data_IF_991599609929
#
_entry.id   IF_991599609929
#
_cell.length_a   1.000
_cell.length_b   1.000
_cell.length_c   1.000
_cell.angle_alpha   90.00
_cell.angle_beta   90.00
_cell.angle_gamma   90.00
#
_symmetry.space_group_name_H-M   'P 1'
#
loop_
_entity.id
_entity.type
_entity.pdbx_description
1 polymer ?
#
# COMPACT_ATOMS: atom_id res chain seq x y z
N UNK A 1 -26.38 -0.54 23.46
CA UNK A 1 -25.34 -0.27 22.90
C UNK A 1 -24.70 -1.98 22.64
N UNK A 2 -25.08 -2.08 21.44
CA UNK A 2 -24.56 -3.39 20.69
C UNK A 2 -24.85 -3.31 19.37
N UNK A 3 -24.15 -3.72 18.60
CA UNK A 3 -24.36 -4.55 16.74
C UNK A 3 -24.55 -3.69 16.25
N UNK A 4 -24.35 -2.58 15.01
CA UNK A 4 -24.43 -2.69 13.99
C UNK A 4 -23.14 -3.42 13.11
N UNK A 5 -23.45 -4.72 12.59
CA UNK A 5 -22.43 -5.39 11.89
C UNK A 5 -22.57 -4.75 10.17
N UNK A 6 -22.09 -3.96 10.13
CA UNK A 6 -21.86 -2.87 8.75
C UNK A 6 -20.98 -3.61 8.41
N UNK A 7 -21.71 -5.08 7.49
CA UNK A 7 -21.03 -5.29 6.17
C UNK A 7 -21.75 -5.05 5.06
N UNK A 8 -21.88 -3.28 4.80
CA UNK A 8 -22.49 -2.90 4.01
C UNK A 8 -21.26 -1.77 3.66
N UNK A 9 -20.55 -2.15 2.69
CA UNK A 9 -19.54 -1.45 2.03
C UNK A 9 -19.77 0.38 2.12
N UNK A 10 -19.02 1.41 3.11
CA UNK A 10 -19.59 2.81 3.31
C UNK A 10 -18.84 3.59 2.75
N UNK A 11 -18.73 3.30 1.87
CA UNK A 11 -17.55 3.81 0.75
C UNK A 11 -18.54 5.13 -0.56
N UNK A 12 -19.72 4.19 -0.78
CA UNK A 12 -20.74 4.49 -1.75
C UNK A 12 -21.90 5.93 -1.58
N UNK A 13 -20.83 6.81 -0.44
CA UNK A 13 -22.10 8.23 -0.71
C UNK A 13 -21.21 9.23 -0.92
N UNK A 14 -21.87 10.33 -1.42
CA UNK A 14 -21.62 11.38 -2.08
C UNK A 14 -20.71 12.25 -2.50
N UNK A 15 -19.48 11.34 -3.57
CA UNK A 15 -18.89 11.96 -3.84
C UNK A 15 -18.19 10.85 -5.37
N UNK A 16 -17.54 11.89 -6.36
CA UNK A 16 -17.84 11.19 -7.34
C UNK A 16 -16.23 10.24 -7.09
N UNK A 17 -16.86 9.00 -7.42
CA UNK A 17 -16.19 7.50 -6.69
C UNK A 17 -15.75 6.37 -7.91
N UNK A 18 -15.09 6.81 -8.69
CA UNK A 18 -14.74 5.26 -9.58
C UNK A 18 -14.20 4.32 -9.60
N UNK A 19 -14.74 3.13 -8.77
CA UNK A 19 -14.35 1.93 -8.56
C UNK A 19 -13.72 1.25 -10.23
N UNK A 20 -12.17 0.68 -9.91
CA UNK A 20 -12.03 0.00 -11.16
C UNK A 20 -11.56 -1.11 -10.32
N UNK A 21 -12.39 -2.59 -10.89
CA UNK A 21 -12.17 -3.81 -10.13
C UNK A 21 -12.17 -4.67 -11.12
N UNK A 22 -10.92 -5.91 -10.25
CA UNK A 22 -11.19 -7.06 -11.34
C UNK A 22 -10.40 -6.91 -12.53
N UNK A 23 -9.62 -5.70 -13.21
CA UNK A 23 -9.41 -5.71 -14.52
C UNK A 23 -7.94 -6.37 -14.81
N UNK A 24 -7.77 -7.42 -14.94
CA UNK A 24 -6.57 -7.64 -15.08
C UNK A 24 -5.64 -7.05 -16.51
N UNK A 25 -6.09 -6.62 -17.27
CA UNK A 25 -5.59 -6.41 -18.41
C UNK A 25 -5.57 -4.63 -18.66
N UNK A 26 -6.32 -3.81 -17.70
CA UNK A 26 -5.95 -2.51 -17.88
C UNK A 26 -4.48 -2.03 -17.37
N UNK A 27 -3.97 -1.48 -18.12
CA UNK A 27 -2.18 -0.99 -18.13
C UNK A 27 -2.52 0.69 -17.75
N UNK A 28 -3.79 1.13 -18.16
CA UNK A 28 -3.41 2.48 -17.56
C UNK A 28 -4.92 3.17 -17.51
N UNK A 29 -5.11 4.16 -16.57
CA UNK A 29 -5.95 4.69 -16.25
C UNK A 29 -5.57 6.64 -16.13
N UNK A 30 -5.70 7.33 -17.11
CA UNK A 30 -5.76 8.92 -16.97
C UNK A 30 -6.42 9.88 -17.75
N UNK A 31 -6.37 10.70 -17.45
CA UNK A 31 -7.34 12.03 -18.13
C UNK A 31 -8.66 12.34 -17.12
N UNK A 32 -8.48 11.91 -16.31
CA UNK A 32 -9.71 12.21 -15.07
C UNK A 32 -9.99 13.63 -14.27
N UNK A 33 -9.29 14.85 -14.70
CA UNK A 33 -9.55 15.83 -14.20
C UNK A 33 -10.17 16.44 -12.50
N UNK A 34 -11.41 16.05 -12.92
CA UNK A 34 -12.75 16.32 -11.52
C UNK A 34 -12.92 15.12 -10.15
N UNK A 35 -12.04 14.22 -11.15
CA UNK A 35 -12.34 12.89 -10.23
C UNK A 35 -11.51 13.09 -8.35
N UNK A 36 -12.63 12.92 -7.55
CA UNK A 36 -11.85 13.58 -6.45
C UNK A 36 -11.55 12.26 -5.38
N UNK A 37 -12.26 10.67 -5.62
CA UNK A 37 -12.24 9.72 -5.06
C UNK A 37 -12.05 8.35 -6.63
N UNK A 38 -10.73 7.88 -5.92
CA UNK A 38 -10.17 6.67 -6.78
C UNK A 38 -10.07 5.40 -5.69
N UNK A 39 -10.92 4.28 -6.57
CA UNK A 39 -10.94 2.58 -5.72
C UNK A 39 -10.17 2.02 -6.59
N UNK A 40 -9.19 1.61 -6.64
CA UNK A 40 -8.20 0.47 -7.79
C UNK A 40 -8.76 -1.47 -7.16
N UNK A 41 -8.96 -2.18 -7.46
CA UNK A 41 -8.78 -3.19 -6.76
C UNK A 41 -8.74 -4.51 -7.96
N UNK A 42 -7.38 -4.89 -6.93
CA UNK A 42 -7.24 -6.04 -7.86
C UNK A 42 -6.82 -5.97 -9.25
N UNK A 43 -5.91 -5.33 -10.07
CA UNK A 43 -5.75 -4.53 -11.03
C UNK A 43 -4.33 -4.77 -11.62
N UNK A 44 -3.37 -5.83 -11.51
CA UNK A 44 -2.18 -6.29 -11.35
C UNK A 44 -1.29 -5.36 -12.63
N UNK A 45 -2.38 -5.21 -13.90
CA UNK A 45 -0.83 -4.66 -14.61
C UNK A 45 -1.03 -3.55 -14.82
N UNK A 46 -1.86 -2.98 -13.81
CA UNK A 46 -1.76 -1.23 -14.09
C UNK A 46 -1.03 -0.21 -14.08
N UNK A 47 -0.11 0.14 -15.03
CA UNK A 47 1.30 0.35 -14.93
C UNK A 47 1.65 2.21 -15.15
N UNK A 48 0.24 2.98 -15.56
CA UNK A 48 -0.33 4.25 -15.84
C UNK A 48 -1.06 4.69 -14.93
N UNK A 49 -1.46 5.56 -13.92
CA UNK A 49 -2.17 6.76 -13.03
C UNK A 49 -1.90 7.82 -13.24
N UNK A 50 -2.30 8.77 -14.05
CA UNK A 50 -1.95 10.18 -14.26
C UNK A 50 -2.75 11.22 -14.74
N UNK A 51 -2.66 12.47 -14.23
CA UNK A 51 -4.08 13.85 -14.89
C UNK A 51 -4.86 13.39 -13.82
N UNK A 52 -4.71 13.54 -12.70
CA UNK A 52 -5.33 13.82 -11.56
C UNK A 52 -5.05 14.38 -10.51
N UNK A 53 -5.54 16.11 -10.78
CA UNK A 53 -5.40 17.03 -10.23
C UNK A 53 -6.09 17.65 -8.71
N UNK A 54 -7.48 16.94 -9.33
CA UNK A 54 -8.40 16.96 -8.22
C UNK A 54 -8.55 15.97 -7.01
N UNK A 55 -7.74 14.77 -7.30
CA UNK A 55 -7.89 13.59 -6.29
C UNK A 55 -7.45 13.81 -4.73
N UNK A 56 -8.36 13.38 -4.27
CA UNK A 56 -8.28 13.85 -2.89
C UNK A 56 -8.25 12.50 -2.24
N UNK A 57 -9.12 11.46 -2.02
CA UNK A 57 -8.47 9.94 -1.63
C UNK A 57 -8.30 8.83 -2.99
N UNK A 58 -7.84 8.13 -2.14
CA UNK A 58 -7.34 7.02 -3.22
C UNK A 58 -7.16 5.32 -2.39
N UNK A 59 -8.06 4.74 -2.80
CA UNK A 59 -8.10 3.28 -2.10
C UNK A 59 -7.14 2.61 -3.23
N UNK A 60 -6.79 1.97 -2.72
CA UNK A 60 -5.76 0.83 -3.96
C UNK A 60 -5.50 -0.94 -2.43
N UNK A 61 -6.41 -2.17 -2.82
CA UNK A 61 -6.60 -3.01 -2.27
C UNK A 61 -6.35 -4.31 -3.53
N UNK A 62 -4.93 -4.62 -3.50
CA UNK A 62 -4.45 -5.93 -3.36
C UNK A 62 -3.88 -6.66 -2.50
N UNK A 63 -4.32 -7.63 -2.22
CA UNK A 63 -3.44 -8.70 -1.41
C UNK A 63 -2.56 -9.52 -1.85
N UNK A 64 -3.10 -9.90 -3.47
CA UNK A 64 -1.64 -10.06 -4.15
C UNK A 64 -0.78 -9.44 -4.78
N UNK A 65 -0.51 -8.54 -4.32
CA UNK A 65 0.69 -7.54 -4.74
C UNK A 65 1.78 -7.25 -3.65
N UNK A 66 3.02 -7.71 -4.11
CA UNK A 66 4.08 -7.78 -3.82
C UNK A 66 4.96 -6.69 -3.49
N UNK A 67 4.27 -5.56 -4.19
CA UNK A 67 5.30 -4.06 -4.22
C UNK A 67 4.75 -2.93 -4.60
N UNK A 68 4.76 -1.82 -4.06
CA UNK A 68 4.03 -0.51 -4.50
C UNK A 68 4.31 -0.49 -5.83
N UNK A 69 3.26 -0.16 -6.62
CA UNK A 69 3.15 0.01 -7.91
C UNK A 69 3.97 1.78 -8.35
N UNK A 70 4.77 1.88 -9.14
CA UNK A 70 5.45 2.95 -9.58
C UNK A 70 4.72 3.91 -9.57
N UNK A 71 3.52 3.75 -10.00
CA UNK A 71 2.69 4.58 -10.60
C UNK A 71 2.45 5.85 -9.21
N UNK A 72 2.40 5.14 -8.02
CA UNK A 72 1.76 5.90 -6.70
C UNK A 72 2.79 7.39 -6.65
N UNK A 73 4.21 7.26 -7.57
CA UNK A 73 4.82 8.49 -7.53
C UNK A 73 4.26 9.75 -8.34
N UNK A 74 3.32 9.32 -9.26
CA UNK A 74 2.56 10.01 -10.43
C UNK A 74 1.46 10.96 -9.70
N UNK A 75 0.48 10.32 -8.53
CA UNK A 75 -0.09 11.11 -7.66
C UNK A 75 0.05 11.43 -6.64
N UNK A 76 -0.97 12.38 -6.02
CA UNK A 76 -1.00 13.22 -4.70
C UNK A 76 -1.72 13.09 -4.36
N UNK A 77 -2.38 12.42 -3.64
CA UNK A 77 -4.12 12.16 -2.84
C UNK A 77 -3.42 13.02 -1.51
N UNK A 78 -4.70 13.23 -0.77
CA UNK A 78 -4.53 13.78 0.46
C UNK A 78 -4.32 12.53 1.05
N UNK A 79 -5.49 11.81 0.97
CA UNK A 79 -5.84 10.50 1.68
C UNK A 79 -5.04 9.17 1.13
N UNK A 80 -4.25 8.25 1.32
CA UNK A 80 -3.89 7.11 0.74
C UNK A 80 -4.31 5.99 1.81
N UNK A 81 -5.14 4.94 1.06
CA UNK A 81 -5.46 3.68 2.02
C UNK A 81 -4.61 2.41 1.15
N UNK A 82 -4.31 1.90 1.57
CA UNK A 82 -3.85 0.39 1.19
C UNK A 82 -4.42 -0.92 2.31
N UNK A 83 -4.89 -1.55 1.17
CA UNK A 83 -5.17 -3.17 2.17
C UNK A 83 -4.38 -3.82 1.31
N UNK A 84 -3.00 -4.60 1.61
CA UNK A 84 -2.29 -5.72 1.09
C UNK A 84 -2.27 -6.77 1.98
N UNK A 85 -1.52 -8.03 1.50
CA UNK A 85 -0.72 -8.63 2.71
C UNK A 85 0.17 -8.24 3.03
N UNK A 86 0.63 -9.49 4.57
CA UNK A 86 1.36 -8.71 5.91
C UNK A 86 2.97 -8.31 4.82
N UNK A 87 3.72 -9.28 4.29
CA UNK A 87 4.99 -9.48 3.88
C UNK A 87 5.33 -7.72 2.81
N UNK A 88 4.21 -7.19 1.81
CA UNK A 88 4.17 -5.93 1.80
C UNK A 88 3.65 -4.76 3.04
N UNK A 89 2.79 -5.28 3.99
CA UNK A 89 3.12 -4.20 5.07
C UNK A 89 3.44 -4.00 6.13
N UNK A 90 4.64 -5.22 6.02
CA UNK A 90 6.15 -5.57 6.83
C UNK A 90 6.95 -4.29 6.42
N UNK A 91 7.30 -3.89 5.08
CA UNK A 91 7.52 -2.75 4.16
C UNK A 91 7.67 -1.59 4.27
N UNK A 92 6.12 -1.67 4.45
CA UNK A 92 5.77 -0.19 4.76
C UNK A 92 6.34 0.41 6.00
N UNK A 93 5.85 -0.79 7.05
CA UNK A 93 5.82 -0.36 8.06
C UNK A 93 7.19 0.29 8.91
N UNK A 94 8.82 -0.25 7.68
CA UNK A 94 9.99 0.19 8.46
C UNK A 94 10.11 1.77 7.53
N UNK A 95 9.13 2.19 7.48
CA UNK A 95 8.74 3.75 7.51
C UNK A 95 9.70 4.35 6.53
N UNK A 96 10.40 5.52 7.02
CA UNK A 96 11.48 6.52 6.34
C UNK A 96 13.23 5.34 5.74
N UNK A 97 12.87 3.93 6.69
CA UNK A 97 13.87 3.38 5.99
C UNK A 97 13.58 2.12 5.32
N UNK A 98 12.10 2.47 4.79
CA UNK A 98 11.86 1.49 3.71
C UNK A 98 12.54 1.98 2.42
N UNK A 99 13.18 1.08 1.24
CA UNK A 99 13.30 1.53 0.21
C UNK A 99 12.64 1.76 -0.19
N UNK A 100 11.08 1.92 -0.38
CA UNK A 100 9.67 2.16 -1.11
C UNK A 100 9.32 3.40 -0.39
N UNK A 101 9.66 4.24 0.55
CA UNK A 101 9.29 5.17 0.93
C UNK A 101 9.05 6.53 0.00
N UNK A 102 9.82 6.73 -0.72
CA UNK A 102 9.81 7.65 -1.77
C UNK A 102 8.44 7.57 -2.23
N UNK A 103 8.01 6.52 -2.51
CA UNK A 103 6.67 6.39 -3.15
C UNK A 103 5.19 6.51 -2.65
N UNK A 104 5.12 6.75 -1.13
CA UNK A 104 4.26 7.60 -0.73
C UNK A 104 4.44 8.71 0.18
N UNK A 105 5.58 8.90 0.80
CA UNK A 105 6.18 9.78 1.36
C UNK A 105 6.01 11.04 1.24
N UNK A 106 5.39 11.74 0.11
CA UNK A 106 4.89 13.08 -0.56
C UNK A 106 3.30 13.16 0.00
N UNK A 107 2.52 11.91 0.21
CA UNK A 107 1.09 11.68 0.46
C UNK A 107 0.98 12.23 1.80
N UNK A 108 0.43 13.26 2.09
CA UNK A 108 -0.36 13.83 3.37
C UNK A 108 -0.57 12.70 4.67
N UNK A 109 -1.59 11.96 3.95
CA UNK A 109 -1.60 10.74 5.00
C UNK A 109 -1.90 9.28 4.48
N UNK A 110 -1.51 8.64 5.45
CA UNK A 110 -1.09 6.84 4.70
C UNK A 110 -1.78 5.98 5.30
N UNK A 111 -2.88 5.12 5.34
CA UNK A 111 -3.05 4.06 5.80
C UNK A 111 -2.94 2.47 5.85
N UNK A 112 -2.32 1.53 5.81
CA UNK A 112 -1.99 0.54 5.27
C UNK A 112 -2.87 -0.50 6.04
N UNK A 113 -3.18 -1.20 5.82
CA UNK A 113 -3.91 -2.86 6.52
C UNK A 113 -3.38 -3.92 5.93
N UNK A 114 -3.22 -5.25 6.55
CA UNK A 114 -3.57 -6.62 6.42
C UNK A 114 -3.81 -7.34 7.01
N UNK A 115 -4.82 -8.31 6.48
CA UNK A 115 -5.96 -9.10 7.48
C UNK A 115 -5.29 -10.48 7.91
N UNK A 116 -5.22 -11.00 8.58
CA UNK A 116 -5.10 -12.12 9.68
C UNK A 116 -5.64 -13.25 8.79
N UNK A 117 -5.71 -13.53 7.66
CA UNK A 117 -6.34 -14.81 6.90
C UNK A 117 -6.50 -15.86 7.78
N UNK A 118 -5.60 -16.61 8.42
CA UNK A 118 -5.80 -17.86 8.97
C UNK A 118 -6.86 -17.98 10.47
N UNK A 119 -7.02 -16.72 10.78
CA UNK A 119 -8.07 -16.28 11.71
C UNK A 119 -9.36 -15.44 11.87
N UNK A 120 -9.61 -15.03 10.21
CA UNK A 120 -10.41 -14.57 9.69
C UNK A 120 -10.01 -12.83 10.61
N UNK A 121 -9.06 -12.24 10.81
CA UNK A 121 -9.23 -11.05 11.17
C UNK A 121 -8.81 -10.02 10.38
N UNK A 122 -10.16 -9.38 9.74
CA UNK A 122 -9.30 -7.93 8.88
C UNK A 122 -8.94 -7.07 9.60
N UNK A 123 -8.07 -6.59 8.60
CA UNK A 123 -7.41 -5.49 9.36
C UNK A 123 -6.20 -5.47 10.50
N UNK A 124 -5.86 -7.04 10.62
CA UNK A 124 -5.19 -7.17 12.05
C UNK A 124 -3.88 -6.26 12.10
N UNK A 125 -3.08 -5.89 11.07
CA UNK A 125 -2.06 -5.51 11.47
C UNK A 125 -2.72 -4.02 10.75
N UNK A 126 -1.43 -2.96 10.87
CA UNK A 126 -1.52 -1.44 10.11
C UNK A 126 -0.37 -1.11 10.21
N UNK A 127 -0.10 0.02 9.62
CA UNK A 127 0.36 1.34 9.38
C UNK A 127 -0.02 2.61 9.64
N UNK A 128 0.11 3.45 9.99
CA UNK A 128 -0.69 4.74 10.14
C UNK A 128 0.64 6.13 9.74
N UNK A 129 0.00 6.84 9.19
CA UNK A 129 1.37 7.53 8.61
C UNK A 129 0.66 9.02 8.40
N UNK A 130 1.28 10.33 9.28
CA UNK A 130 0.82 11.48 8.78
C UNK A 130 2.29 12.29 8.49
N UNK A 131 2.42 13.07 7.16
CA UNK A 131 3.50 13.76 6.79
C UNK A 131 3.65 15.16 7.62
N UNK A 132 2.54 15.77 8.01
CA UNK A 132 2.23 17.10 8.61
C UNK A 132 1.33 17.25 9.97
N UNK A 133 2.03 17.34 11.51
CA UNK A 133 2.45 16.85 11.78
C UNK A 133 3.20 15.25 11.66
N UNK A 134 4.49 15.18 11.54
CA UNK A 134 4.97 13.82 11.38
C UNK A 134 4.04 12.97 11.84
N UNK A 135 3.87 11.66 11.96
CA UNK A 135 3.39 10.62 13.08
C UNK A 135 3.70 10.02 12.49
N UNK A 136 4.22 8.42 13.18
CA UNK A 136 3.98 6.90 12.54
C UNK A 136 3.97 6.04 13.55
N UNK A 137 2.87 5.32 12.96
CA UNK A 137 2.18 4.31 14.17
C UNK A 137 2.10 2.80 13.46
N UNK A 138 2.49 1.84 14.37
CA UNK A 138 1.92 0.40 13.68
C UNK A 138 2.05 -0.65 14.78
N UNK A 139 1.35 -1.32 14.63
CA UNK A 139 1.41 -2.41 15.26
C UNK A 139 2.43 -3.96 15.17
N UNK A 140 3.35 -3.96 13.96
CA UNK A 140 4.10 -4.79 13.63
C UNK A 140 5.33 -4.46 14.42
N UNK A 141 5.36 -5.75 14.95
CA UNK A 141 6.96 -6.06 15.82
C UNK A 141 7.87 -5.92 14.19
N UNK A 142 8.89 -4.95 14.34
CA UNK A 142 9.95 -4.97 13.41
C UNK A 142 10.85 -5.33 14.45
N UNK A 143 11.85 -6.82 15.03
CA UNK A 143 12.76 -6.58 15.95
C UNK A 143 14.37 -6.38 14.96
N UNK A 144 15.21 -5.48 15.75
CA UNK A 144 16.11 -5.45 15.24
C UNK A 144 17.23 -5.44 16.51
N UNK A 145 17.02 -6.25 17.18
CA UNK A 145 17.41 -6.33 18.69
C UNK A 145 17.80 -7.88 19.18
N UNK A 146 18.25 -8.75 18.86
CA UNK A 146 18.74 -9.78 19.57
C UNK A 146 18.46 -9.81 21.26
N UNK A 147 17.83 -9.91 21.64
CA UNK A 147 17.31 -10.17 22.95
C UNK A 147 16.04 -11.13 23.09
N UNK A 148 16.56 -12.27 23.12
CA UNK A 148 15.10 -13.45 23.23
C UNK A 148 13.96 -12.94 23.95
N UNK A 149 13.15 -13.16 23.14
CA UNK A 149 11.80 -13.90 23.34
C UNK A 149 11.16 -14.33 22.24
N UNK A 150 10.84 -15.58 22.46
CA UNK A 150 10.30 -16.58 20.86
C UNK A 150 9.06 -16.13 20.55
N UNK A 151 9.20 -14.95 19.91
CA UNK A 151 7.30 -14.46 19.09
C UNK A 151 8.15 -14.70 17.46
N UNK A 152 7.90 -15.56 16.39
CA UNK A 152 7.73 -15.56 14.70
C UNK A 152 9.11 -15.10 14.09
N UNK A 153 9.81 -16.12 14.32
CA UNK A 153 10.97 -15.95 13.69
C UNK A 153 10.47 -16.18 11.64
N UNK A 154 9.30 -16.42 11.45
CA UNK A 154 9.56 -17.04 9.86
C UNK A 154 9.11 -16.03 9.22
N UNK A 155 8.62 -14.60 9.97
CA UNK A 155 8.60 -13.15 8.89
C UNK A 155 10.01 -12.91 8.59
N UNK A 156 10.87 -12.57 9.25
CA UNK A 156 12.27 -12.51 8.38
C UNK A 156 12.37 -12.59 7.88
N UNK A 157 13.22 -14.03 7.63
CA UNK A 157 13.92 -14.93 6.45
C UNK A 157 12.78 -14.35 4.81
N UNK A 158 11.94 -14.49 4.89
CA UNK A 158 10.99 -14.39 3.96
C UNK A 158 11.12 -12.50 3.28
N UNK A 159 10.92 -11.40 4.47
CA UNK A 159 11.46 -10.18 3.83
C UNK A 159 12.76 -10.03 3.87
N UNK A 160 13.95 -10.27 4.15
CA UNK A 160 15.29 -10.30 4.12
C UNK A 160 15.55 -10.97 2.21
N UNK A 161 15.25 -12.12 2.10
CA UNK A 161 15.11 -12.18 0.96
C UNK A 161 14.58 -11.49 -0.09
N UNK A 162 13.38 -11.03 -0.11
CA UNK A 162 12.53 -10.25 -0.93
C UNK A 162 12.97 -9.05 -1.00
N UNK A 163 13.75 -8.31 0.47
CA UNK A 163 14.58 -7.28 0.19
C UNK A 163 15.70 -7.52 -0.77
N UNK A 164 16.34 -8.38 -0.90
CA UNK A 164 17.34 -9.22 -1.54
C UNK A 164 17.37 -8.58 -3.13
N UNK A 165 16.28 -9.60 -3.75
CA UNK A 165 15.39 -9.87 -4.76
C UNK A 165 15.24 -8.30 -5.36
N UNK A 166 14.35 -7.23 -4.68
CA UNK A 166 14.17 -6.54 -5.38
C UNK A 166 15.26 -5.67 -5.66
N UNK A 167 16.62 -5.19 -4.74
CA UNK A 167 17.49 -4.54 -5.00
C UNK A 167 18.11 -5.09 -6.26
N UNK A 168 18.46 -6.53 -6.37
CA UNK A 168 18.94 -7.15 -7.71
C UNK A 168 18.10 -6.91 -9.02
N UNK A 169 16.74 -6.58 -8.94
CA UNK A 169 15.86 -6.20 -9.95
C UNK A 169 16.31 -4.93 -10.41
N UNK A 170 16.08 -4.25 -9.32
CA UNK A 170 16.28 -2.74 -9.22
C UNK A 170 17.53 -2.54 -10.53
N UNK A 171 18.88 -2.78 -10.05
CA UNK A 171 20.14 -2.97 -10.10
C UNK A 171 20.60 -3.73 -11.73
N UNK A 172 19.73 -4.65 -11.87
CA UNK A 172 19.43 -5.24 -13.33
C UNK A 172 19.05 -4.26 -14.14
N UNK A 173 17.99 -3.81 -13.90
CA UNK A 173 16.98 -2.12 -14.67
C UNK A 173 17.95 -1.32 -14.86
N UNK A 174 18.55 -0.92 -13.74
CA UNK A 174 19.48 0.32 -14.24
C UNK A 174 20.79 0.04 -14.79
N UNK A 175 21.61 -1.07 -14.93
CA UNK A 175 22.25 -1.90 -15.69
C UNK A 175 21.82 -1.87 -17.35
N UNK A 176 20.90 -2.60 -17.47
CA UNK A 176 20.53 -2.34 -18.96
C UNK A 176 20.03 -0.98 -19.62
N UNK A 177 19.97 -0.21 -18.83
CA UNK A 177 19.70 1.18 -19.39
C UNK A 177 21.04 2.58 -19.27
N UNK A 178 22.00 1.27 -19.81
CA UNK A 178 23.52 1.98 -19.86
C UNK A 178 24.00 1.25 -20.58
N UNK A 179 23.80 0.49 -21.41
CA UNK A 179 24.01 -0.20 -22.91
C UNK A 179 23.31 0.33 -23.82
#
# INVERSE_FOLDING_TARGET
MAEELETGKPWLTGTALAPVIKCPGLERISNLANLQNLVIMRCPELKVLEGFPALQRFILEDYDMKTLPGYLRNVNPRDLRLECDISLLTFIARGKSSPKWDKFSHIKQVKAYADDLDNHIERKWYVKYTSDPFSFKTNISLSADASGDETEEVLLDEVEEISRDEIEEERVNVEQLRE
#
